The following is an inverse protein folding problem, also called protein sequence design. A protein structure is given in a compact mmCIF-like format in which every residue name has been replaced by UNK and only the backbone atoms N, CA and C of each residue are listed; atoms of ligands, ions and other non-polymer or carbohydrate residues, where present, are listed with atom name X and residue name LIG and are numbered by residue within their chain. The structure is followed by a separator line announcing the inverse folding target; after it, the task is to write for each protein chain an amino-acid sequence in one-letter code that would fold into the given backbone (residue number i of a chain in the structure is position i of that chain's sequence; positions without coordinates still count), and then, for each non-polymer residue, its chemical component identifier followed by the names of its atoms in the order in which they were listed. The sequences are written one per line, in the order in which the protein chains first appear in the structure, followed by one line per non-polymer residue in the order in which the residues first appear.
data_IF_587345735027
#
_entry.id   IF_587345735027
#
_cell.length_a   1.000
_cell.length_b   1.000
_cell.length_c   1.000
_cell.angle_alpha   90.00
_cell.angle_beta   90.00
_cell.angle_gamma   90.00
#
_symmetry.space_group_name_H-M   'P 1'
#
loop_
_entity.id
_entity.type
_entity.pdbx_description
1 polymer ?
#
# COMPACT_ATOMS: atom_id res chain seq x y z
N UNK A 1 12.41 5.99 -5.47
CA UNK A 1 11.35 5.73 -5.44
C UNK A 1 10.52 5.97 -4.23
N UNK A 2 9.42 6.16 -4.94
CA UNK A 2 7.90 6.41 -4.31
C UNK A 2 7.19 5.43 -4.25
N UNK A 3 7.24 4.76 -2.69
CA UNK A 3 6.60 3.21 -2.22
C UNK A 3 5.48 3.36 -2.17
N UNK A 4 4.53 2.63 -2.91
CA UNK A 4 2.61 2.67 -2.14
C UNK A 4 2.99 1.24 -1.58
N UNK A 5 2.20 1.35 -0.22
CA UNK A 5 1.80 0.60 0.42
C UNK A 5 0.26 0.61 0.63
N UNK A 6 0.23 -0.47 0.31
CA UNK A 6 -1.81 -0.56 0.18
C UNK A 6 -1.33 -2.46 0.74
N UNK A 7 -2.92 -2.65 1.56
CA UNK A 7 -3.10 -4.23 1.92
C UNK A 7 -4.61 -4.18 2.59
N UNK A 8 -5.09 -5.35 2.48
CA UNK A 8 -6.15 -5.91 3.56
C UNK A 8 -6.24 -4.81 4.58
N UNK A 9 -7.58 -4.56 5.32
CA UNK A 9 -7.68 -3.75 6.51
C UNK A 9 -7.75 -3.99 7.82
N UNK A 10 -7.43 -5.79 8.37
CA UNK A 10 -7.37 -6.15 9.21
C UNK A 10 -5.54 -6.99 9.40
N UNK A 11 -4.81 -6.44 8.22
CA UNK A 11 -3.23 -6.91 8.12
C UNK A 11 -2.90 -5.62 9.27
N UNK A 12 -1.69 -6.31 10.52
CA UNK A 12 -1.38 -5.85 11.69
C UNK A 12 0.08 -6.35 12.11
N UNK A 13 0.27 -6.95 10.89
CA UNK A 13 2.22 -7.36 11.21
C UNK A 13 2.81 -6.38 10.53
N UNK A 14 3.54 -5.19 11.74
CA UNK A 14 4.21 -4.20 11.37
C UNK A 14 5.72 -4.74 11.08
N UNK A 15 6.06 -5.72 11.61
CA UNK A 15 7.51 -6.43 11.30
C UNK A 15 7.27 -7.27 9.79
N UNK A 16 6.63 -7.96 9.91
CA UNK A 16 6.52 -8.42 8.16
C UNK A 16 6.69 -7.09 7.34
N UNK A 17 5.68 -5.98 7.23
CA UNK A 17 5.74 -4.84 6.43
C UNK A 17 7.13 -4.24 6.27
N UNK A 18 7.81 -4.15 7.42
CA UNK A 18 9.19 -3.43 7.75
C UNK A 18 10.57 -4.65 7.44
N UNK A 19 10.14 -5.61 7.65
CA UNK A 19 11.20 -6.32 6.62
C UNK A 19 11.13 -6.44 4.99
N UNK A 20 9.91 -6.24 4.65
CA UNK A 20 9.83 -5.95 2.78
C UNK A 20 10.27 -4.45 2.84
N UNK A 21 10.13 -3.65 3.44
CA UNK A 21 10.51 -1.88 3.25
C UNK A 21 12.17 -1.96 3.45
N UNK A 22 12.56 -3.12 4.02
CA UNK A 22 13.87 -2.82 4.40
C UNK A 22 14.89 -3.14 2.68
N UNK A 23 14.08 -4.24 2.18
CA UNK A 23 14.59 -4.27 0.55
C UNK A 23 15.15 -3.24 -0.28
N UNK A 24 13.87 -2.10 -0.08
CA UNK A 24 14.46 -1.23 -0.69
C UNK A 24 14.56 -0.04 -0.37
N UNK A 25 15.50 -0.04 0.95
CA UNK A 25 15.32 1.14 1.89
C UNK A 25 16.30 2.13 1.85
N UNK A 26 17.36 2.07 0.52
CA UNK A 26 17.93 2.87 0.33
C UNK A 26 17.53 3.35 -1.09
N UNK A 27 16.14 3.29 -1.85
CA UNK A 27 16.12 3.33 -2.55
C UNK A 27 14.45 4.41 -2.61
N UNK A 28 13.68 3.96 -1.16
CA UNK A 28 12.44 5.19 -1.14
C UNK A 28 12.87 6.54 -0.53
N UNK A 29 12.02 7.40 -1.69
CA UNK A 29 12.19 8.55 -0.86
C UNK A 29 11.01 9.20 -0.44
N UNK A 30 9.97 8.70 -0.68
CA UNK A 30 8.41 9.02 -0.15
C UNK A 30 7.81 7.26 -0.14
N UNK A 31 6.46 7.72 0.98
CA UNK A 31 5.80 6.43 1.38
C UNK A 31 4.27 7.48 0.51
N UNK A 32 3.26 6.27 0.08
CA UNK A 32 2.82 6.95 -0.69
C UNK A 32 1.29 5.78 -0.39
N UNK A 33 0.35 7.14 0.74
CA UNK A 33 -0.51 6.07 1.69
C UNK A 33 -1.83 5.87 1.01
N UNK A 34 -3.08 5.79 1.20
CA UNK A 34 -4.11 5.92 1.03
C UNK A 34 -5.13 5.89 2.26
N UNK A 35 -4.65 5.90 3.58
CA UNK A 35 -4.89 6.17 4.61
C UNK A 35 -6.22 5.16 5.56
N UNK A 36 -6.10 4.12 4.53
CA UNK A 36 -6.89 3.17 5.08
C UNK A 36 -6.30 2.54 6.70
N UNK A 37 -6.95 1.84 7.43
CA UNK A 37 -6.59 1.46 8.26
C UNK A 37 -5.77 0.03 7.75
N UNK A 38 -4.49 -0.43 8.56
CA UNK A 38 -3.85 -2.11 7.89
C UNK A 38 -2.68 -1.47 7.86
N UNK A 39 -2.19 -1.56 6.81
CA UNK A 39 -0.92 -1.40 5.80
C UNK A 39 -0.42 0.07 5.64
N UNK A 40 -1.62 0.64 5.23
CA UNK A 40 -1.43 2.06 5.09
C UNK A 40 -1.27 2.69 6.00
N UNK A 41 -1.81 2.87 7.19
CA UNK A 41 -1.24 3.12 8.18
C UNK A 41 0.35 2.95 8.96
N UNK A 42 0.56 1.46 8.48
CA UNK A 42 2.06 0.92 9.15
C UNK A 42 2.76 1.32 8.03
N UNK A 43 2.21 1.43 6.93
CA UNK A 43 3.49 2.51 6.27
C UNK A 43 3.89 3.60 6.74
N UNK A 44 2.88 4.48 6.85
CA UNK A 44 2.75 5.97 7.60
C UNK A 44 4.11 5.49 8.64
N UNK A 45 3.53 5.17 9.64
CA UNK A 45 4.24 4.60 10.60
C UNK A 45 5.65 4.30 10.65
N UNK A 46 6.38 3.02 9.71
CA UNK A 46 7.68 3.14 8.90
C UNK A 46 7.63 4.20 8.37
N UNK A 47 7.49 5.43 7.69
CA UNK A 47 8.03 6.59 6.84
C UNK A 47 8.54 7.55 7.88
N UNK A 48 7.82 7.39 8.88
CA UNK A 48 7.76 8.21 10.36
C UNK A 48 9.38 7.72 11.22
N UNK A 49 9.71 6.27 11.01
CA UNK A 49 10.32 5.58 11.75
C UNK A 49 12.01 6.15 10.86
N UNK A 50 11.80 6.15 9.72
CA UNK A 50 13.08 6.21 8.96
C UNK A 50 13.38 7.56 8.36
N UNK A 51 12.16 8.54 8.90
CA UNK A 51 12.22 9.78 8.54
C UNK A 51 12.49 10.25 7.33
N UNK A 52 10.87 9.50 6.54
CA UNK A 52 10.93 9.95 4.91
C UNK A 52 9.22 10.77 4.59
N UNK A 53 9.08 11.32 3.76
CA UNK A 53 7.52 12.23 3.74
C UNK A 53 7.22 11.06 3.39
N UNK A 54 5.42 11.69 3.67
CA UNK A 54 4.16 10.59 2.87
C UNK A 54 3.50 11.75 2.53
N UNK A 55 3.38 11.03 1.05
CA UNK A 55 2.21 11.23 0.32
C UNK A 55 0.92 10.44 0.51
N UNK A 56 -0.12 11.70 1.11
CA UNK A 56 -1.28 10.70 1.96
C UNK A 56 -2.56 10.96 0.23
N UNK A 57 -3.21 9.69 0.16
CA UNK A 57 -4.14 10.16 -0.84
C UNK A 57 -5.58 9.43 0.11
N UNK A 58 -6.46 10.23 0.87
CA UNK A 58 -7.78 9.83 1.64
C UNK A 58 -8.61 9.57 0.77
N UNK A 59 -9.63 8.40 0.76
CA UNK A 59 -10.42 8.55 0.25
C UNK A 59 -12.04 9.21 0.39
N UNK A 60 -12.59 10.01 -1.02
CA UNK A 60 -13.64 11.03 -0.27
C UNK A 60 -14.76 10.79 -0.99
N UNK A 61 -14.88 9.75 0.32
CA UNK A 61 -16.35 9.42 0.52
C UNK A 61 -17.11 9.96 0.21
N UNK A 62 -17.37 11.44 0.82
CA UNK A 62 -18.64 11.67 0.56
C UNK A 62 -18.86 12.12 -1.35
N UNK A 63 -18.02 12.71 -2.05
CA UNK A 63 -18.01 13.11 -3.29
C UNK A 63 -18.37 11.51 -3.73
N UNK A 64 -17.68 10.73 -3.83
CA UNK A 64 -17.62 9.54 -4.72
C UNK A 64 -18.73 8.01 -4.00
N UNK A 65 -18.99 8.24 -2.57
CA UNK A 65 -19.30 7.10 -1.86
C UNK A 65 -18.74 5.69 -2.02
N UNK A 66 -19.24 4.89 -2.78
CA UNK A 66 -18.72 3.33 -2.76
C UNK A 66 -17.25 3.08 -3.70
N UNK A 67 -17.48 4.04 -4.80
CA UNK A 67 -15.88 4.10 -5.55
C UNK A 67 -15.10 4.84 -5.18
N UNK A 68 -14.48 5.71 -4.41
CA UNK A 68 -14.09 6.34 -3.40
C UNK A 68 -12.36 5.80 -3.21
N UNK A 69 -12.49 4.66 -2.81
CA UNK A 69 -11.57 3.80 -2.37
C UNK A 69 -10.98 3.29 -3.98
N UNK A 70 -11.54 3.14 -4.84
CA UNK A 70 -11.00 2.92 -6.42
C UNK A 70 -10.08 3.91 -7.08
N UNK A 71 -11.18 4.82 -7.02
CA UNK A 71 -10.57 6.30 -7.31
C UNK A 71 -9.35 6.48 -7.14
N UNK A 72 -9.15 6.37 -5.65
CA UNK A 72 -8.16 6.98 -4.85
C UNK A 72 -6.80 5.98 -4.76
N UNK A 73 -7.12 4.27 -5.08
CA UNK A 73 -6.32 3.38 -5.49
C UNK A 73 -5.81 3.80 -7.13
N UNK A 74 -6.28 3.95 -7.66
CA UNK A 74 -5.47 4.95 -9.07
C UNK A 74 -4.90 6.16 -9.11
N UNK A 75 -5.26 6.83 -8.15
CA UNK A 75 -4.91 7.79 -8.08
C UNK A 75 -3.13 7.76 -7.48
N UNK A 76 -3.18 6.91 -6.47
CA UNK A 76 -1.75 5.95 -5.38
C UNK A 76 -0.96 5.57 -6.42
N UNK A 77 -1.42 4.92 -7.54
CA UNK A 77 -0.83 3.59 -8.40
C UNK A 77 -0.25 5.13 -9.26
N UNK A 78 -0.80 5.90 -9.79
CA UNK A 78 -0.17 6.85 -10.83
C UNK A 78 0.14 7.45 -10.06
N UNK A 79 0.46 7.91 -9.40
CA UNK A 79 1.22 8.29 -8.45
C UNK A 79 2.40 7.80 -7.87
N UNK A 80 3.05 6.83 -7.71
CA UNK A 80 3.91 5.87 -7.40
C UNK A 80 4.70 5.26 -7.84
N UNK A 81 5.89 4.44 -7.74
CA UNK A 81 6.61 3.84 -8.65
C UNK A 81 6.51 2.51 -8.46
N UNK A 82 6.69 2.03 -7.17
CA UNK A 82 6.12 0.74 -6.58
C UNK A 82 5.17 0.23 -5.97
N UNK A 83 4.68 -0.97 -5.97
CA UNK A 83 3.85 -0.96 -5.21
C UNK A 83 4.51 -2.41 -4.19
N UNK A 84 3.99 -2.63 -2.89
CA UNK A 84 3.84 -3.51 -1.75
C UNK A 84 2.37 -4.05 -1.21
N UNK A 85 2.37 -4.95 -1.75
CA UNK A 85 0.38 -5.16 -1.62
C UNK A 85 0.79 -6.00 -0.41
N UNK A 86 -0.06 -6.00 1.21
CA UNK A 86 0.00 -7.20 2.01
C UNK A 86 -2.03 -7.81 1.94
N UNK A 87 -1.94 -8.72 0.94
CA UNK A 87 -3.17 -9.28 0.66
C UNK A 87 -3.14 -10.43 1.51
N UNK A 88 -4.60 -10.40 1.97
CA UNK A 88 -5.18 -12.04 2.53
C UNK A 88 -5.87 -12.53 1.51
N UNK A 89 -5.73 -12.67 -0.27
CA UNK A 89 -6.38 -13.17 -0.66
C UNK A 89 -7.54 -12.44 -1.01
N UNK A 90 -8.19 -12.27 -0.54
CA UNK A 90 -10.11 -11.82 -0.39
C UNK A 90 -10.28 -10.19 -0.37
N UNK A 91 -9.56 -9.19 -0.03
CA UNK A 91 -9.74 -7.93 -0.26
C UNK A 91 -9.59 -7.47 -1.61
N UNK A 92 -10.85 -7.22 -1.76
CA UNK A 92 -11.66 -6.45 -3.47
C UNK A 92 -10.49 -5.45 -3.40
N UNK A 93 -10.44 -4.35 -2.70
CA UNK A 93 -9.78 -3.53 -2.46
C UNK A 93 -8.38 -3.75 -2.83
N UNK A 94 -7.27 -4.44 -2.47
CA UNK A 94 -5.90 -5.10 -2.32
C UNK A 94 -5.86 -5.10 -3.91
N UNK A 95 -6.74 -6.40 -3.93
CA UNK A 95 -6.77 -7.03 -5.37
C UNK A 95 -6.83 -5.73 -6.68
N UNK A 96 -7.50 -4.83 -6.70
CA UNK A 96 -7.63 -3.96 -7.37
C UNK A 96 -6.59 -3.07 -7.50
N UNK A 97 -5.96 -2.63 -6.49
CA UNK A 97 -4.57 -1.89 -6.56
C UNK A 97 -3.43 -3.01 -7.29
N UNK A 98 -3.30 -4.11 -6.67
CA UNK A 98 -2.73 -5.01 -7.52
C UNK A 98 -2.98 -5.37 -8.74
N UNK A 99 -4.15 -4.95 -9.17
CA UNK A 99 -3.98 -5.22 -11.02
C UNK A 99 -4.14 -3.76 -11.62
N UNK A 100 -3.88 -2.66 -10.66
CA UNK A 100 -3.76 -1.16 -11.28
C UNK A 100 -1.91 -1.14 -11.54
N UNK A 101 -1.06 -1.95 -10.89
CA UNK A 101 0.27 -2.24 -10.84
C UNK A 101 0.54 -2.76 -12.05
N UNK A 102 -0.14 -4.11 -12.16
CA UNK A 102 -0.01 -4.97 -13.40
C UNK A 102 -0.08 -4.37 -14.80
N UNK A 103 -1.11 -3.61 -15.09
CA UNK A 103 -1.78 -2.72 -16.11
C UNK A 103 -1.23 -1.63 -16.04
N UNK A 104 -0.27 -1.06 -15.01
CA UNK A 104 0.58 -0.14 -15.56
C UNK A 104 1.99 0.02 -15.58
N UNK A 105 2.16 -1.56 -15.67
CA UNK A 105 3.77 -1.99 -15.90
C UNK A 105 4.84 -1.86 -14.69
N UNK A 106 4.03 -1.31 -13.53
CA UNK A 106 5.00 -0.98 -12.61
C UNK A 106 5.91 -1.98 -11.65
N UNK A 107 6.61 -1.96 -11.25
CA UNK A 107 7.10 -3.41 -10.09
C UNK A 107 5.77 -3.16 -8.76
N UNK A 108 5.77 -4.55 -8.83
CA UNK A 108 4.99 -4.53 -7.28
C UNK A 108 5.45 -6.16 -6.70
N UNK A 109 5.54 -6.23 -5.30
CA UNK A 109 5.17 -7.33 -4.99
C UNK A 109 3.72 -7.73 -3.64
N UNK A 110 3.37 -8.66 -3.84
CA UNK A 110 2.93 -9.43 -3.25
C UNK A 110 2.76 -10.17 -2.07
N UNK A 111 2.73 -9.72 -0.79
CA UNK A 111 2.78 -10.79 0.28
C UNK A 111 1.27 -11.13 0.59
N UNK A 112 1.04 -12.54 0.52
CA UNK A 112 -0.31 -13.72 1.29
C UNK A 112 0.35 -13.54 2.34
N UNK A 113 0.13 -12.86 3.24
CA UNK A 113 0.02 -13.19 4.51
C UNK A 113 -1.18 -13.85 6.02
N UNK A 114 -2.02 -14.44 5.40
CA UNK A 114 -3.18 -15.42 6.02
C UNK A 114 -2.55 -16.91 5.55
N UNK A 115 -1.41 -16.98 4.40
CA UNK A 115 -1.14 -18.09 4.22
C UNK A 115 0.21 -18.54 4.18
N UNK A 116 1.11 -17.55 5.57
CA UNK A 116 2.21 -17.98 6.06
C UNK A 116 1.62 -18.83 7.26
N UNK A 117 1.74 -20.12 6.56
CA UNK A 117 1.56 -21.26 7.57
C UNK A 117 2.90 -20.95 8.20
N UNK A 118 2.76 -20.92 9.80
CA UNK A 118 3.64 -21.00 10.74
C UNK A 118 4.62 -22.48 10.54
#
# INVERSE_FOLDING_TARGET
MKLVIAGSRDFEDYELLKRFCLIYRDKITEIVSGCARGADLMGEKYAKEIGIPVKRFPANWNKYGKSAGMIRNKEMMQYGDHLIAFWDSESRGTAHIIGLARDSEKEFDVIHYKNIIK
#
